data_IF_468598953895
#
_entry.id   IF_468598953895
#
_cell.length_a   1.000
_cell.length_b   1.000
_cell.length_c   1.000
_cell.angle_alpha   90.00
_cell.angle_beta   90.00
_cell.angle_gamma   90.00
#
_symmetry.space_group_name_H-M   'P 1'
#
loop_
_entity.id
_entity.type
_entity.pdbx_description
1 polymer ?
#
# COMPACT_ATOMS: atom_id res chain seq x y z
N UNK A 1 7.41 -39.18 -0.98
CA UNK A 1 7.40 -37.77 0.09
C UNK A 1 6.27 -36.84 0.17
N UNK A 2 5.52 -37.38 1.50
CA UNK A 2 4.65 -36.24 1.99
C UNK A 2 4.87 -35.16 2.41
N UNK A 3 4.95 -34.19 1.86
CA UNK A 3 5.07 -32.79 2.39
C UNK A 3 4.03 -32.85 3.38
N UNK A 4 3.86 -32.41 4.59
CA UNK A 4 3.07 -32.18 5.63
C UNK A 4 2.79 -31.16 5.22
N UNK A 5 1.49 -30.81 5.75
CA UNK A 5 0.53 -29.74 5.65
C UNK A 5 0.57 -29.09 6.98
N UNK A 6 1.60 -27.66 6.77
CA UNK A 6 1.75 -27.62 8.03
C UNK A 6 0.03 -26.64 8.41
N UNK A 7 -0.35 -27.00 9.53
CA UNK A 7 -1.63 -26.52 10.42
C UNK A 7 -2.11 -24.79 10.22
N UNK A 8 -2.25 -23.77 9.59
CA UNK A 8 -2.30 -22.52 9.46
C UNK A 8 -3.20 -22.02 11.15
N UNK A 9 -3.36 -22.56 11.66
CA UNK A 9 -4.10 -22.58 13.09
C UNK A 9 -3.93 -21.84 13.68
N UNK A 10 -2.12 -22.14 14.27
CA UNK A 10 -1.55 -21.28 15.06
C UNK A 10 -0.76 -19.53 14.60
N UNK A 11 -0.68 -19.96 13.76
CA UNK A 11 -0.97 -18.08 13.05
C UNK A 11 -2.14 -17.06 12.72
N UNK A 12 -3.08 -17.82 12.97
CA UNK A 12 -4.16 -17.57 13.12
C UNK A 12 -4.39 -16.75 14.37
N UNK A 13 -4.27 -17.69 15.23
CA UNK A 13 -4.55 -17.87 17.17
C UNK A 13 -3.44 -16.56 17.67
N UNK A 14 -2.34 -16.34 16.91
CA UNK A 14 -1.23 -15.32 17.08
C UNK A 14 -1.35 -14.00 16.44
N UNK A 15 -1.77 -14.10 15.61
CA UNK A 15 -2.79 -12.43 14.52
C UNK A 15 -4.12 -12.36 15.40
N UNK A 16 -4.17 -12.83 16.15
CA UNK A 16 -5.88 -12.29 17.06
C UNK A 16 -5.43 -12.35 18.59
N UNK A 17 -4.22 -12.37 19.22
CA UNK A 17 -3.78 -12.47 19.58
C UNK A 17 -2.62 -11.09 20.27
N UNK A 18 -2.33 -10.71 19.20
CA UNK A 18 -1.61 -9.96 18.87
C UNK A 18 -2.35 -8.33 18.56
N UNK A 19 -3.90 -8.26 17.58
CA UNK A 19 -4.72 -8.00 17.55
C UNK A 19 -5.50 -7.25 19.00
N UNK A 20 -5.61 -7.71 19.87
CA UNK A 20 -6.38 -8.04 20.71
C UNK A 20 -5.48 -6.77 21.98
N UNK A 21 -4.13 -6.66 21.31
CA UNK A 21 -3.46 -5.84 22.65
C UNK A 21 -3.21 -4.83 22.63
N UNK A 22 -3.28 -4.07 21.74
CA UNK A 22 -2.53 -2.94 20.85
C UNK A 22 -3.93 -2.16 19.74
N UNK A 23 -4.59 -0.80 20.72
CA UNK A 23 -5.69 -0.21 19.52
C UNK A 23 -5.07 -0.14 18.13
N UNK A 24 -4.77 0.11 17.43
CA UNK A 24 -4.24 0.44 16.24
C UNK A 24 -4.80 2.15 15.85
N UNK A 25 -3.66 3.00 15.65
CA UNK A 25 -4.26 4.49 15.30
C UNK A 25 -4.76 3.95 13.62
N UNK A 26 -6.20 4.86 13.84
CA UNK A 26 -6.98 4.61 12.72
C UNK A 26 -5.78 5.77 11.68
N UNK A 27 -6.06 5.44 10.15
CA UNK A 27 -5.63 5.48 9.32
C UNK A 27 -6.85 6.26 8.38
N UNK A 28 -6.42 7.56 7.92
CA UNK A 28 -7.40 8.31 6.63
C UNK A 28 -6.19 8.28 5.43
N UNK A 29 -6.85 8.05 4.36
CA UNK A 29 -6.19 8.15 3.18
C UNK A 29 -6.96 8.54 1.57
N UNK A 30 -6.11 9.49 1.47
CA UNK A 30 -7.02 9.86 -0.26
C UNK A 30 -5.81 9.28 -1.53
N UNK A 31 -6.58 8.62 -2.39
CA UNK A 31 -5.70 8.61 -3.92
C UNK A 31 -6.50 9.65 -4.77
N UNK A 32 -5.50 10.42 -5.57
CA UNK A 32 -5.58 11.63 -6.36
C UNK A 32 -5.96 10.82 -7.56
N UNK A 33 -5.73 9.78 -7.77
CA UNK A 33 -5.20 8.72 -9.07
C UNK A 33 -4.32 9.65 -9.96
N UNK A 34 -5.51 10.02 -11.49
CA UNK A 34 -4.41 10.60 -12.62
C UNK A 34 -5.24 11.72 -12.37
N UNK A 35 -5.29 12.55 -10.72
CA UNK A 35 -5.65 13.75 -10.85
C UNK A 35 -4.92 15.17 -10.46
N UNK A 36 -4.86 16.55 -10.38
CA UNK A 36 -5.53 17.13 -11.20
C UNK A 36 -4.63 16.98 -12.31
N UNK A 37 -5.63 17.88 -13.29
CA UNK A 37 -5.29 17.96 -14.65
C UNK A 37 -4.36 19.02 -14.84
N UNK A 38 -3.92 19.90 -14.43
CA UNK A 38 -3.68 21.25 -14.17
C UNK A 38 -2.31 21.27 -12.98
N UNK A 39 -1.37 21.61 -12.69
CA UNK A 39 -0.61 22.05 -11.29
C UNK A 39 -0.90 23.06 -10.65
N UNK A 40 -1.49 24.15 -11.63
CA UNK A 40 -2.45 25.38 -10.40
C UNK A 40 -3.43 24.75 -9.88
N UNK A 41 -4.06 23.55 -9.61
CA UNK A 41 -4.88 23.11 -8.64
C UNK A 41 -4.54 22.69 -7.82
N UNK A 42 -3.02 22.43 -7.66
CA UNK A 42 -2.50 21.45 -6.26
C UNK A 42 -2.60 22.30 -4.98
N UNK A 43 -2.27 23.72 -5.14
CA UNK A 43 -2.25 24.37 -3.66
C UNK A 43 -3.60 24.31 -3.04
N UNK A 44 -4.69 23.99 -3.77
CA UNK A 44 -5.85 24.06 -3.23
C UNK A 44 -6.01 22.86 -2.79
N UNK A 45 -5.84 21.56 -3.31
CA UNK A 45 -5.88 20.21 -2.76
C UNK A 45 -4.51 20.17 -1.89
N UNK A 46 -3.75 20.69 -1.54
CA UNK A 46 -2.88 20.66 -0.54
C UNK A 46 -3.27 21.53 0.68
N UNK A 47 -3.92 22.64 0.49
CA UNK A 47 -4.98 22.84 1.73
C UNK A 47 -6.19 22.77 2.00
N UNK A 48 -7.09 21.95 1.21
CA UNK A 48 -8.10 20.93 1.58
C UNK A 48 -7.43 19.98 2.51
N UNK A 49 -6.30 19.06 2.10
CA UNK A 49 -6.03 17.80 3.20
C UNK A 49 -4.95 18.98 4.38
N UNK A 50 -4.45 19.94 4.34
CA UNK A 50 -3.74 20.22 5.77
C UNK A 50 -4.87 20.26 6.63
N UNK A 51 -5.77 20.63 6.42
CA UNK A 51 -7.17 20.70 7.32
C UNK A 51 -7.08 19.44 7.99
N UNK A 52 -7.01 17.80 7.40
CA UNK A 52 -6.67 17.24 8.27
C UNK A 52 -5.65 16.99 9.52
N UNK A 53 -4.74 17.90 9.63
CA UNK A 53 -3.34 17.87 10.30
C UNK A 53 -4.08 18.05 11.73
N UNK A 54 -4.87 18.63 12.17
CA UNK A 54 -5.67 18.84 13.65
C UNK A 54 -5.93 17.31 14.01
N UNK A 55 -5.96 16.34 13.36
CA UNK A 55 -6.51 15.16 13.95
C UNK A 55 -5.21 13.59 13.99
N UNK A 56 -3.83 14.93 13.39
CA UNK A 56 -2.63 13.55 13.56
C UNK A 56 -3.06 13.25 15.01
N UNK A 57 -3.03 12.85 16.07
CA UNK A 57 -3.02 12.88 17.34
C UNK A 57 -3.95 11.72 17.12
N UNK A 58 -4.85 11.54 16.33
CA UNK A 58 -6.13 10.77 16.60
C UNK A 58 -5.50 9.44 15.34
N UNK A 59 -5.55 10.34 14.60
CA UNK A 59 -5.17 8.98 13.09
C UNK A 59 -3.93 9.54 12.36
N UNK A 60 -3.65 8.21 11.83
CA UNK A 60 -2.21 8.66 10.33
C UNK A 60 -3.21 9.01 9.31
N UNK A 61 -2.15 10.03 8.65
CA UNK A 61 -3.03 10.47 7.24
C UNK A 61 -2.03 10.56 6.29
N UNK A 62 -2.24 10.09 4.90
CA UNK A 62 -1.66 9.78 3.86
C UNK A 62 -2.31 10.50 2.75
N UNK A 63 -1.33 10.52 1.80
CA UNK A 63 -2.04 10.78 0.26
C UNK A 63 -1.37 10.45 -0.51
N UNK A 64 -1.90 9.95 -1.50
CA UNK A 64 -1.19 9.33 -3.14
C UNK A 64 -1.54 10.10 -3.86
N UNK A 65 -0.73 11.39 -4.12
CA UNK A 65 -0.61 12.76 -5.69
C UNK A 65 -0.37 11.16 -7.07
N UNK A 66 -0.48 11.97 -7.74
CA UNK A 66 -0.33 11.24 -9.31
C UNK A 66 1.64 11.39 -9.25
N UNK A 67 1.80 10.54 -10.11
CA UNK A 67 3.55 9.97 -9.90
C UNK A 67 3.77 11.54 -10.67
N UNK A 68 3.42 12.19 -11.48
CA UNK A 68 4.27 13.69 -12.15
C UNK A 68 3.92 14.85 -10.97
N UNK A 69 3.05 14.72 -9.97
CA UNK A 69 2.78 15.64 -9.23
C UNK A 69 3.40 15.41 -7.46
N UNK A 70 3.75 14.10 -7.24
CA UNK A 70 4.21 13.44 -6.01
C UNK A 70 5.53 14.42 -5.95
N UNK A 71 6.29 14.74 -6.56
CA UNK A 71 7.47 15.59 -6.40
C UNK A 71 7.31 16.80 -5.90
N UNK A 72 6.21 17.75 -6.26
CA UNK A 72 5.72 19.00 -6.32
C UNK A 72 5.32 18.97 -5.38
N UNK A 73 4.49 17.75 -4.55
CA UNK A 73 3.61 18.32 -3.17
C UNK A 73 4.25 17.57 -2.10
N UNK A 74 5.44 16.73 -2.17
CA UNK A 74 5.82 15.87 -1.28
C UNK A 74 6.22 17.08 -0.38
N UNK A 75 6.78 17.94 -0.32
CA UNK A 75 7.05 18.85 1.02
C UNK A 75 6.24 19.65 1.21
N UNK A 76 4.64 19.79 0.69
CA UNK A 76 3.88 21.08 0.60
C UNK A 76 2.32 20.72 1.81
N UNK A 77 2.53 19.55 2.61
CA UNK A 77 1.61 19.63 3.47
C UNK A 77 2.30 19.31 4.60
N UNK A 78 1.20 20.33 5.57
CA UNK A 78 2.15 19.97 7.11
C UNK A 78 2.52 18.95 7.70
N UNK A 79 3.40 19.14 8.30
CA UNK A 79 4.22 17.68 9.33
C UNK A 79 3.13 17.31 9.73
N UNK A 80 3.47 15.62 9.50
CA UNK A 80 2.55 14.33 10.03
C UNK A 80 1.49 14.23 8.84
N UNK A 81 1.40 14.71 7.76
CA UNK A 81 0.79 13.83 6.90
C UNK A 81 1.80 13.01 5.76
N UNK A 82 1.79 12.27 5.34
CA UNK A 82 2.44 10.95 4.48
C UNK A 82 2.13 11.18 2.88
N UNK A 83 3.18 12.02 1.97
CA UNK A 83 2.99 11.64 1.15
C UNK A 83 3.36 10.06 0.35
N UNK A 84 2.57 9.44 -0.43
CA UNK A 84 2.85 8.34 -0.64
C UNK A 84 2.21 8.31 -2.35
N UNK A 85 3.62 7.34 -2.86
CA UNK A 85 3.38 7.58 -4.70
C UNK A 85 2.50 6.48 -4.41
N UNK A 86 2.23 6.13 -5.89
CA UNK A 86 0.90 5.40 -6.57
C UNK A 86 0.98 4.08 -6.48
N UNK A 87 2.40 3.77 -7.22
CA UNK A 87 3.40 2.70 -7.33
C UNK A 87 4.47 2.64 -7.49
N UNK A 88 5.64 1.66 -7.48
CA UNK A 88 7.15 1.64 -7.61
C UNK A 88 7.14 0.11 -8.56
N UNK A 89 8.50 0.36 -8.87
CA UNK A 89 8.95 -1.20 -9.87
C UNK A 89 8.97 -2.03 -8.69
N UNK A 90 9.85 -3.05 -9.48
CA UNK A 90 9.84 -4.48 -8.21
C UNK A 90 11.64 -4.73 -8.29
N UNK A 91 12.15 -3.77 -8.72
CA UNK A 91 13.91 -4.30 -8.83
C UNK A 91 14.79 -3.08 -8.97
N UNK A 92 14.57 -1.96 -8.01
CA UNK A 92 15.65 -0.90 -7.89
C UNK A 92 15.97 0.35 -8.88
N UNK A 93 16.72 0.67 -9.32
CA UNK A 93 17.42 1.73 -10.05
C UNK A 93 18.06 0.66 -11.40
N UNK A 94 17.57 1.43 -12.21
CA UNK A 94 18.46 0.61 -13.93
C UNK A 94 17.85 1.12 -14.97
N UNK A 95 17.81 0.47 -16.01
CA UNK A 95 17.33 0.66 -17.50
C UNK A 95 15.36 -0.15 -17.94
N UNK A 96 15.18 0.63 -16.48
CA UNK A 96 13.39 0.64 -16.41
C UNK A 96 12.54 1.53 -16.98
N UNK A 97 12.72 2.55 -17.97
CA UNK A 97 12.13 3.95 -18.35
C UNK A 97 10.85 4.06 -18.07
N UNK A 98 9.90 5.00 -17.48
CA UNK A 98 8.90 5.36 -16.75
C UNK A 98 8.59 4.68 -15.70
N UNK A 99 9.70 3.94 -14.80
CA UNK A 99 9.59 3.35 -13.56
C UNK A 99 9.90 4.21 -12.40
N UNK A 100 9.18 4.02 -11.26
CA UNK A 100 10.02 4.35 -10.23
C UNK A 100 10.66 3.55 -8.94
N UNK A 101 11.97 3.69 -8.70
CA UNK A 101 12.07 2.92 -7.59
C UNK A 101 11.83 3.10 -6.66
N UNK A 102 12.13 2.11 -5.70
CA UNK A 102 11.84 2.26 -4.04
C UNK A 102 13.18 3.39 -3.38
N UNK A 103 14.40 3.08 -4.22
CA UNK A 103 15.84 3.83 -3.57
C UNK A 103 15.28 5.95 -3.71
N UNK A 104 14.94 5.37 -5.07
CA UNK A 104 14.25 7.00 -5.24
C UNK A 104 13.26 7.63 -4.42
N UNK A 105 12.27 6.75 -4.17
CA UNK A 105 10.90 7.18 -3.41
C UNK A 105 12.13 7.22 -1.82
N UNK A 106 12.34 6.80 -1.10
CA UNK A 106 13.36 7.01 -0.24
C UNK A 106 14.36 8.03 -0.43
N UNK A 107 15.40 8.68 -0.94
CA UNK A 107 16.62 9.58 -1.27
C UNK A 107 15.18 10.66 -1.31
N UNK A 108 13.96 10.85 -2.07
CA UNK A 108 13.41 11.70 -1.80
C UNK A 108 12.37 12.08 -0.57
N UNK A 109 13.23 11.29 0.57
CA UNK A 109 12.41 11.48 1.87
C UNK A 109 10.94 11.00 2.29
N UNK A 110 10.45 10.43 1.38
CA UNK A 110 9.26 9.41 1.13
C UNK A 110 9.03 8.22 1.72
N UNK A 111 8.20 7.76 3.15
CA UNK A 111 8.71 7.18 3.72
C UNK A 111 7.26 5.64 3.56
N UNK A 112 6.72 5.54 2.60
CA UNK A 112 5.68 5.64 2.09
C UNK A 112 4.93 5.03 0.73
N UNK A 113 4.43 3.83 0.21
CA UNK A 113 4.24 3.33 -1.30
C UNK A 113 2.68 2.98 -1.22
N UNK A 114 1.75 3.42 -2.15
CA UNK A 114 0.81 2.44 -2.52
C UNK A 114 1.03 1.41 -3.82
N UNK A 115 0.73 0.16 -3.67
CA UNK A 115 0.86 -1.00 -4.31
C UNK A 115 -0.98 -1.57 -4.73
N UNK A 116 -1.00 -2.22 -5.98
CA UNK A 116 -1.78 -3.12 -5.77
C UNK A 116 -3.38 -2.79 -6.34
N UNK A 117 -3.66 -1.62 -6.15
CA UNK A 117 -4.67 -0.60 -7.08
C UNK A 117 -5.19 -1.63 -8.27
N UNK A 118 -6.44 -1.61 -7.65
CA UNK A 118 -7.34 -2.52 -8.86
C UNK A 118 -7.14 -1.90 -10.42
N UNK A 119 -7.29 -1.07 -10.39
CA UNK A 119 -6.51 -0.40 -11.71
C UNK A 119 -5.59 -0.53 -12.35
N UNK A 120 -4.89 -0.92 -11.67
CA UNK A 120 -3.20 -1.39 -12.24
C UNK A 120 -3.01 -3.21 -12.31
N UNK A 121 -4.20 -3.63 -11.72
CA UNK A 121 -4.83 -5.24 -11.68
C UNK A 121 -5.17 -5.81 -13.32
N UNK A 122 -5.96 -4.59 -14.19
CA UNK A 122 -6.66 -4.77 -14.78
C UNK A 122 -7.91 -4.55 -15.23
N UNK A 123 -8.55 -4.78 -13.69
CA UNK A 123 -9.94 -4.82 -13.67
C UNK A 123 -11.21 -3.54 -14.95
N UNK A 124 -10.10 -2.76 -15.10
CA UNK A 124 -11.03 -1.74 -15.56
C UNK A 124 -11.03 -1.51 -16.68
N UNK A 125 -10.81 -2.65 -17.94
CA UNK A 125 -10.23 -2.72 -19.20
C UNK A 125 -9.35 -1.25 -20.07
N UNK A 126 -8.91 -0.46 -19.13
CA UNK A 126 -7.73 0.10 -19.25
C UNK A 126 -6.29 -0.62 -19.89
N UNK A 127 -5.38 -0.34 -20.51
CA UNK A 127 -4.49 -0.25 -21.30
C UNK A 127 -3.13 -0.15 -20.12
N UNK A 128 -3.70 -0.95 -18.73
CA UNK A 128 -2.53 -0.83 -17.67
C UNK A 128 -1.95 -2.45 -17.66
N UNK A 129 -0.82 -2.51 -16.76
CA UNK A 129 0.08 -3.54 -16.72
C UNK A 129 -1.00 -5.01 -15.80
N UNK A 130 -1.46 -5.91 -15.97
CA UNK A 130 -2.17 -6.57 -15.17
C UNK A 130 -1.04 -7.20 -14.44
N UNK A 131 -0.73 -6.39 -13.26
CA UNK A 131 -0.22 -6.99 -12.00
C UNK A 131 -0.85 -7.78 -11.22
N UNK A 132 -0.46 -8.56 -11.16
CA UNK A 132 -0.03 -10.41 -10.40
C UNK A 132 -0.07 -10.36 -8.90
N UNK A 133 -0.44 -10.99 -7.83
CA UNK A 133 -0.33 -10.91 -6.92
C UNK A 133 1.37 -11.69 -6.43
N UNK A 134 1.87 -12.36 -7.06
CA UNK A 134 3.55 -12.63 -7.09
C UNK A 134 4.28 -11.32 -7.63
N UNK A 135 3.62 -10.59 -8.49
CA UNK A 135 4.71 -9.14 -8.30
C UNK A 135 4.08 -8.54 -7.68
N UNK A 136 2.95 -8.56 -7.07
CA UNK A 136 2.84 -7.77 -5.81
C UNK A 136 3.30 -7.84 -4.74
N UNK A 137 3.93 -9.27 -4.08
CA UNK A 137 4.70 -9.69 -2.97
C UNK A 137 5.86 -9.37 -3.60
N UNK A 138 6.34 -9.41 -4.67
CA UNK A 138 7.78 -8.81 -4.78
C UNK A 138 8.56 -6.85 -4.96
N UNK A 139 6.75 -6.72 -4.83
CA UNK A 139 6.90 -5.28 -5.17
C UNK A 139 6.83 -5.15 -3.20
N UNK A 140 6.06 -5.37 -2.32
CA UNK A 140 6.10 -5.77 -1.06
C UNK A 140 7.10 -5.66 -0.29
N UNK A 141 7.91 -6.94 -0.03
CA UNK A 141 9.07 -7.77 0.03
C UNK A 141 10.28 -5.96 -0.32
N UNK A 142 10.29 -5.99 -1.75
CA UNK A 142 11.63 -4.97 -1.84
C UNK A 142 11.47 -3.11 -0.97
N UNK A 143 9.70 -3.00 -1.25
CA UNK A 143 9.33 -1.70 -0.12
C UNK A 143 9.94 -2.28 1.51
N UNK A 144 9.43 -3.35 1.85
CA UNK A 144 9.93 -3.31 3.49
C UNK A 144 11.51 -3.50 3.94
N UNK A 145 12.34 -4.35 2.79
CA UNK A 145 13.58 -4.54 2.85
C UNK A 145 14.15 -3.03 3.02
N UNK A 146 14.05 -1.98 1.92
CA UNK A 146 14.43 -0.85 1.87
C UNK A 146 13.54 0.16 3.23
N UNK A 147 13.10 -0.71 4.36
CA UNK A 147 12.43 0.21 5.29
C UNK A 147 11.75 1.45 5.52
N UNK A 148 10.35 1.02 4.15
CA UNK A 148 9.33 1.65 4.16
C UNK A 148 8.18 1.05 4.26
N UNK A 149 7.05 1.44 4.80
CA UNK A 149 5.59 1.20 4.52
C UNK A 149 5.29 1.26 3.78
N UNK A 150 4.06 0.21 3.81
CA UNK A 150 3.19 -0.01 2.58
C UNK A 150 1.61 0.50 2.67
N UNK A 151 0.77 0.73 1.69
CA UNK A 151 -0.82 0.57 1.95
C UNK A 151 -0.80 -0.17 0.79
N UNK A 152 -1.08 -1.64 0.93
CA UNK A 152 -1.25 -2.35 0.02
C UNK A 152 -3.44 -2.22 -0.12
N UNK A 153 -3.02 -2.74 -1.34
CA UNK A 153 -5.19 -2.27 -1.70
C UNK A 153 -4.91 -3.96 -2.21
N UNK A 154 -6.07 -4.77 -2.07
CA UNK A 154 -6.73 -5.72 -2.24
C UNK A 154 -8.13 -5.04 -2.23
N UNK A 155 -8.79 -6.15 -3.30
CA UNK A 155 -10.18 -5.83 -3.90
C UNK A 155 -10.70 -7.15 -4.58
N UNK A 156 -12.24 -7.03 -4.74
CA UNK A 156 -12.56 -7.97 -5.57
C UNK A 156 -12.98 -7.39 -6.90
N UNK A 157 -13.10 -8.62 -8.01
CA UNK A 157 -13.80 -8.04 -9.23
C UNK A 157 -15.26 -8.37 -9.13
N UNK A 158 -16.08 -7.28 -10.27
CA UNK A 158 -17.61 -7.22 -10.05
C UNK A 158 -18.00 -9.32 -10.06
N UNK A 159 -17.49 -9.78 -10.36
CA UNK A 159 -18.05 -11.06 -11.07
C UNK A 159 -18.28 -11.65 -9.47
N UNK A 160 -17.06 -11.50 -8.90
CA UNK A 160 -17.17 -12.56 -7.53
C UNK A 160 -17.79 -11.36 -6.55
N UNK A 161 -17.58 -10.28 -6.73
CA UNK A 161 -18.60 -9.17 -5.64
C UNK A 161 -20.05 -9.35 -6.21
N UNK A 162 -20.69 -9.98 -7.07
CA UNK A 162 -22.11 -10.35 -7.53
C UNK A 162 -22.46 -12.15 -6.95
N UNK A 163 -21.55 -12.61 -6.26
CA UNK A 163 -21.15 -13.86 -5.45
C UNK A 163 -21.76 -14.06 -4.70
N UNK A 164 -21.33 -12.42 -3.98
CA UNK A 164 -21.86 -12.51 -2.56
C UNK A 164 -20.80 -12.32 -1.13
N UNK A 165 -21.07 -12.25 -0.51
CA UNK A 165 -19.88 -11.48 0.96
C UNK A 165 -19.17 -13.14 1.00
N UNK A 166 -19.73 -13.99 1.15
CA UNK A 166 -18.33 -15.03 1.51
C UNK A 166 -17.39 -15.16 -0.06
N UNK A 167 -18.13 -14.91 -1.00
CA UNK A 167 -16.90 -14.78 -2.11
C UNK A 167 -15.58 -13.61 -2.40
N UNK A 168 -16.40 -12.95 -2.04
CA UNK A 168 -15.38 -11.27 -1.58
C UNK A 168 -14.73 -11.77 -0.50
N UNK A 169 -15.18 -11.80 0.42
CA UNK A 169 -13.81 -12.55 1.63
C UNK A 169 -13.03 -13.48 1.52
N UNK A 170 -13.32 -15.10 0.71
CA UNK A 170 -12.58 -15.99 0.24
C UNK A 170 -11.29 -14.88 -1.02
N UNK A 171 -12.04 -13.91 -1.90
CA UNK A 171 -11.07 -12.94 -2.94
C UNK A 171 -9.50 -12.27 -1.69
N UNK A 172 -10.37 -12.01 -1.05
CA UNK A 172 -9.42 -10.88 -0.76
C UNK A 172 -8.46 -11.66 0.11
N UNK A 173 -8.95 -12.81 1.17
CA UNK A 173 -8.26 -13.70 1.82
C UNK A 173 -7.10 -14.52 0.84
N UNK A 174 -7.07 -14.94 -0.58
CA UNK A 174 -6.31 -15.47 -1.68
C UNK A 174 -5.86 -14.28 -1.81
N UNK A 175 -5.90 -13.30 -2.21
CA UNK A 175 -4.64 -12.35 -2.22
C UNK A 175 -3.88 -12.05 -1.14
N UNK A 176 -4.44 -12.15 -0.03
CA UNK A 176 -3.81 -11.30 1.17
C UNK A 176 -2.49 -13.06 1.39
N UNK A 177 -3.28 -14.34 1.26
CA UNK A 177 -2.39 -15.61 1.42
C UNK A 177 -1.49 -15.55 0.38
N UNK A 178 -1.72 -14.94 -0.35
CA UNK A 178 -0.85 -15.11 -2.12
C UNK A 178 0.62 -14.53 -1.14
N UNK A 179 0.53 -13.13 -0.76
CA UNK A 179 1.25 -12.22 -0.48
C UNK A 179 1.99 -12.56 0.72
N UNK A 180 1.86 -12.47 1.90
CA UNK A 180 2.06 -13.28 3.11
C UNK A 180 2.47 -14.81 3.07
N UNK A 181 2.34 -15.69 1.93
CA UNK A 181 2.84 -16.68 1.38
C UNK A 181 4.61 -16.40 1.44
N UNK A 182 4.40 -15.44 0.16
CA UNK A 182 5.68 -15.35 -0.34
C UNK A 182 6.23 -14.35 0.42
N UNK A 183 5.72 -12.99 1.55
CA UNK A 183 6.88 -12.89 2.32
C UNK A 183 7.34 -13.13 3.51
N UNK A 184 7.71 -14.23 3.87
CA UNK A 184 8.12 -14.80 5.78
C UNK A 184 8.61 -13.61 6.15
N UNK A 185 9.27 -13.15 5.91
CA UNK A 185 10.02 -12.25 6.92
C UNK A 185 9.13 -11.35 7.32
N UNK A 186 7.87 -10.71 6.39
CA UNK A 186 6.98 -9.70 6.93
C UNK A 186 6.24 -9.82 8.70
N UNK A 187 5.87 -10.67 8.84
CA UNK A 187 5.45 -11.21 10.24
C UNK A 187 6.30 -10.62 11.43
N UNK A 188 7.83 -10.73 11.04
CA UNK A 188 8.41 -10.37 11.97
C UNK A 188 8.84 -8.92 12.42
N UNK A 189 8.38 -8.06 11.39
CA UNK A 189 8.30 -6.65 10.96
C UNK A 189 7.03 -5.82 11.41
N UNK A 190 6.22 -6.57 11.93
CA UNK A 190 5.16 -6.38 12.37
C UNK A 190 5.10 -5.88 13.71
N UNK A 191 6.04 -6.83 14.56
CA UNK A 191 6.27 -7.19 15.46
C UNK A 191 7.56 -6.44 16.10
N UNK A 192 8.21 -6.10 15.44
CA UNK A 192 9.32 -5.51 15.86
C UNK A 192 9.73 -3.98 15.71
N UNK A 193 8.09 -3.05 15.89
CA UNK A 193 8.62 -1.86 15.69
C UNK A 193 7.91 -1.26 17.07
N UNK A 194 8.86 -1.35 18.47
CA UNK A 194 8.22 -0.84 19.37
C UNK A 194 7.73 0.97 18.97
N UNK A 195 6.57 1.09 19.82
CA UNK A 195 5.56 2.33 19.89
C UNK A 195 6.76 3.38 20.73
N UNK A 196 6.94 4.43 19.85
CA UNK A 196 7.95 5.67 20.09
C UNK A 196 6.95 6.49 20.30
#
# INVERSE_FOLDING_TARGET
MALSKLTLAPARTLLRQAARGMARKPIVGGNWKCNPATASSLDELVSNFDGCAQYLDKCDVYVCPSNLHVALVKDSFKPGIKVAPQNCNFTGCGAYTGEMSVDQIKDMGMSTVLIGHSERRGEFGLPTPKESNELMATKLQYILDQGLSCVFCIGEPLPIREKGVDAVLAECANQLEDIVGSCVGILHAIDATPAR
#
